data_IF_143939505423
#
_entry.id   IF_143939505423
#
_cell.length_a   1.000
_cell.length_b   1.000
_cell.length_c   1.000
_cell.angle_alpha   90.00
_cell.angle_beta   90.00
_cell.angle_gamma   90.00
#
_symmetry.space_group_name_H-M   'P 1'
#
loop_
_entity.id
_entity.type
_entity.pdbx_description
1 polymer ?
#
# COMPACT_ATOMS: atom_id res chain seq x y z
N UNK A 1 0.12 7.28 -19.64
CA UNK A 1 0.08 5.92 -18.86
C UNK A 1 -1.37 6.11 -18.47
N UNK A 2 -2.19 5.01 -18.82
CA UNK A 2 -3.75 5.12 -18.77
C UNK A 2 -4.26 3.96 -17.49
N UNK A 3 -3.82 4.75 -15.95
CA UNK A 3 -4.34 3.88 -14.86
C UNK A 3 -5.49 3.14 -15.21
N UNK A 4 -5.37 1.53 -14.95
CA UNK A 4 -6.96 1.06 -14.67
C UNK A 4 -7.79 1.77 -14.08
N UNK A 5 -8.90 2.15 -13.50
CA UNK A 5 -10.17 1.99 -12.79
C UNK A 5 -10.05 1.13 -11.31
N UNK A 6 -9.24 0.29 -11.23
CA UNK A 6 -8.85 -0.45 -10.37
C UNK A 6 -7.63 -0.13 -9.18
N UNK A 7 -6.53 0.40 -10.29
CA UNK A 7 -5.50 1.17 -9.40
C UNK A 7 -6.15 2.74 -9.21
N UNK A 8 -6.73 3.50 -9.58
CA UNK A 8 -6.79 4.66 -8.86
C UNK A 8 -7.89 4.27 -7.81
N UNK A 9 -8.69 3.23 -7.64
CA UNK A 9 -9.07 3.16 -6.60
C UNK A 9 -8.54 2.78 -5.28
N UNK A 10 -7.15 1.85 -5.85
CA UNK A 10 -6.26 1.48 -4.53
C UNK A 10 -5.80 2.62 -3.95
N UNK A 11 -4.97 3.88 -5.19
CA UNK A 11 -4.45 5.17 -4.61
C UNK A 11 -5.58 5.88 -3.72
N UNK A 12 -6.84 5.81 -4.14
CA UNK A 12 -8.09 6.58 -3.10
C UNK A 12 -7.97 5.66 -1.56
N UNK A 13 -7.48 4.66 -1.55
CA UNK A 13 -8.10 3.88 -0.53
C UNK A 13 -6.96 3.93 0.23
N UNK A 14 -5.65 3.71 -0.02
CA UNK A 14 -4.34 4.01 0.24
C UNK A 14 -4.27 5.54 1.01
N UNK A 15 -4.28 6.17 -0.01
CA UNK A 15 -4.58 7.93 0.55
C UNK A 15 -5.31 8.14 1.92
N UNK A 16 -6.91 7.44 2.04
CA UNK A 16 -7.67 7.76 2.76
C UNK A 16 -7.06 7.05 4.52
N UNK A 17 -6.54 5.54 4.31
CA UNK A 17 -6.16 4.98 5.57
C UNK A 17 -5.05 5.50 5.99
N UNK A 18 -3.49 6.04 4.91
CA UNK A 18 -2.96 6.58 5.49
C UNK A 18 -3.25 8.15 6.81
N UNK A 19 -4.31 8.92 5.84
CA UNK A 19 -5.00 10.29 6.72
C UNK A 19 -5.41 9.48 7.84
N UNK A 20 -6.05 9.18 8.12
CA UNK A 20 -6.52 7.96 9.30
C UNK A 20 -5.46 7.35 10.19
N UNK A 21 -4.28 6.84 9.53
CA UNK A 21 -3.22 6.58 11.01
C UNK A 21 -2.59 7.40 11.39
N UNK A 22 -2.65 8.31 10.40
CA UNK A 22 -1.83 9.31 10.71
C UNK A 22 -2.64 10.53 11.48
N UNK A 23 -4.05 10.60 11.54
CA UNK A 23 -5.15 11.12 12.61
C UNK A 23 -5.07 10.65 14.36
N UNK A 24 -4.62 9.14 14.33
CA UNK A 24 -4.69 8.46 15.40
C UNK A 24 -3.01 7.86 15.96
N UNK A 25 -1.96 8.75 15.44
CA UNK A 25 -0.54 8.82 15.62
C UNK A 25 -0.16 8.80 16.57
N UNK A 26 -0.78 9.85 17.62
CA UNK A 26 -0.70 10.50 18.75
C UNK A 26 -2.18 10.21 20.01
N UNK A 27 -3.10 9.36 19.27
CA UNK A 27 -4.15 9.63 20.20
C UNK A 27 -4.40 8.40 20.41
N UNK A 28 -4.34 7.26 19.52
CA UNK A 28 -4.83 6.03 19.81
C UNK A 28 -4.41 4.69 18.89
N UNK A 29 -2.87 4.22 19.79
CA UNK A 29 -2.37 3.66 18.99
C UNK A 29 -2.73 2.41 18.31
N UNK A 30 -3.93 2.05 18.94
CA UNK A 30 -4.71 1.22 18.36
C UNK A 30 -5.48 1.16 17.18
N UNK A 31 -5.96 2.08 16.76
CA UNK A 31 -6.43 2.56 15.70
C UNK A 31 -5.30 2.90 14.68
N UNK A 32 -4.36 3.64 15.15
CA UNK A 32 -3.36 4.33 14.11
C UNK A 32 -2.49 2.94 13.68
N UNK A 33 -2.54 1.91 14.36
CA UNK A 33 -2.03 0.22 13.48
C UNK A 33 -3.00 -0.31 12.48
N UNK A 34 -4.38 -0.39 13.07
CA UNK A 34 -5.68 -0.75 12.45
C UNK A 34 -5.55 -0.18 10.94
N UNK A 35 -5.90 0.76 10.73
CA UNK A 35 -5.32 1.79 9.73
C UNK A 35 -4.14 1.72 8.95
N UNK A 36 -2.80 1.86 9.71
CA UNK A 36 -1.65 1.52 9.25
C UNK A 36 -1.43 0.05 8.54
N UNK A 37 -2.01 -1.39 8.97
CA UNK A 37 -2.04 -2.26 8.66
C UNK A 37 -3.13 -2.19 7.17
N UNK A 38 -4.35 -1.68 7.00
CA UNK A 38 -4.89 -1.23 6.03
C UNK A 38 -4.57 -0.51 4.69
N UNK A 39 -3.61 0.90 5.16
CA UNK A 39 -2.69 1.10 3.99
C UNK A 39 -1.65 0.22 3.39
N UNK A 40 -1.05 -0.74 4.08
CA UNK A 40 -0.32 -1.27 3.65
C UNK A 40 -0.82 -2.40 3.19
N UNK A 41 -1.33 -3.00 3.38
CA UNK A 41 -2.46 -4.11 2.55
C UNK A 41 -2.83 -3.27 1.17
N UNK A 42 -3.56 -2.52 0.71
CA UNK A 42 -3.55 -1.72 -0.10
C UNK A 42 -2.67 -1.26 -1.00
N UNK A 43 -1.22 -0.75 -0.28
CA UNK A 43 -0.26 -0.60 -1.18
C UNK A 43 0.50 -1.91 -1.51
N UNK A 44 0.44 -2.67 -0.97
CA UNK A 44 0.85 -4.37 -1.89
C UNK A 44 -0.13 -4.75 -2.77
N UNK A 45 -1.20 -4.34 -2.67
CA UNK A 45 -2.33 -4.87 -3.90
C UNK A 45 -1.94 -3.71 -5.08
N UNK A 46 -1.52 -2.63 -4.91
CA UNK A 46 -1.26 -1.43 -5.82
C UNK A 46 -0.02 -1.85 -6.66
N UNK A 47 0.98 -2.39 -5.64
CA UNK A 47 2.46 -2.51 -6.03
C UNK A 47 1.98 -4.02 -7.37
N UNK A 48 1.27 -5.06 -6.74
CA UNK A 48 0.79 -6.05 -7.52
C UNK A 48 0.00 -5.81 -8.81
N UNK A 49 -0.42 -4.98 -8.51
CA UNK A 49 -1.32 -4.49 -10.41
C UNK A 49 -0.76 -3.36 -10.88
N UNK A 50 0.48 -2.69 -10.31
CA UNK A 50 1.58 -2.20 -11.22
C UNK A 50 2.44 -3.03 -11.64
N UNK A 51 2.77 -4.11 -11.03
CA UNK A 51 3.79 -4.74 -11.35
C UNK A 51 3.03 -5.90 -12.53
N UNK A 52 2.01 -5.89 -12.43
CA UNK A 52 1.31 -7.25 -13.52
C UNK A 52 1.00 -6.12 -14.88
N UNK A 53 0.42 -4.97 -14.63
CA UNK A 53 0.51 -3.90 -15.46
C UNK A 53 1.73 -3.69 -16.18
N UNK A 54 2.61 -3.70 -15.51
CA UNK A 54 4.21 -3.55 -16.26
C UNK A 54 4.97 -4.59 -16.90
N UNK A 55 4.55 -5.94 -16.04
CA UNK A 55 5.18 -7.50 -16.67
C UNK A 55 4.33 -7.69 -18.00
N UNK A 56 3.02 -7.50 -18.32
CA UNK A 56 2.56 -7.46 -19.89
C UNK A 56 3.41 -6.93 -20.59
N UNK A 57 4.40 -6.63 -20.28
CA UNK A 57 5.64 -5.85 -21.37
C UNK A 57 6.87 -6.19 -20.80
N UNK A 58 7.09 -7.14 -20.10
CA UNK A 58 8.35 -7.81 -20.24
C UNK A 58 8.61 -8.37 -18.31
N UNK A 59 9.06 -9.88 -18.54
CA UNK A 59 9.79 -10.28 -17.59
C UNK A 59 9.91 -10.51 -15.97
N UNK A 60 9.80 -11.05 -15.51
CA UNK A 60 10.42 -11.73 -14.45
C UNK A 60 11.32 -11.02 -13.62
N UNK A 61 11.05 -10.63 -12.43
CA UNK A 61 11.38 -10.59 -11.48
C UNK A 61 10.59 -10.39 -9.67
N UNK A 62 11.41 -11.17 -9.12
CA UNK A 62 10.99 -11.55 -7.47
C UNK A 62 11.30 -10.66 -6.99
N UNK A 63 9.90 -9.91 -5.78
CA UNK A 63 10.82 -8.90 -4.67
C UNK A 63 10.01 -9.31 -3.96
N UNK A 64 10.65 -10.11 -2.89
CA UNK A 64 10.66 -11.21 -1.35
C UNK A 64 10.79 -9.45 -0.39
N UNK A 65 9.20 -9.36 -0.36
CA UNK A 65 9.29 -7.77 1.09
C UNK A 65 9.09 -8.73 2.01
N UNK A 66 10.97 -8.33 2.71
CA UNK A 66 11.21 -8.56 3.86
C UNK A 66 10.81 -7.35 4.85
N UNK A 67 9.72 -7.89 5.72
CA UNK A 67 10.07 -6.73 6.83
C UNK A 67 11.18 -6.74 7.35
N UNK A 68 11.81 -5.10 7.69
CA UNK A 68 12.80 -5.89 8.54
C UNK A 68 12.08 -3.81 9.34
N UNK A 69 11.75 -3.77 10.24
CA UNK A 69 11.30 -2.93 10.89
C UNK A 69 12.42 -2.79 12.11
N UNK A 70 13.09 -1.61 11.56
CA UNK A 70 14.54 -1.28 12.72
C UNK A 70 13.38 0.62 13.43
N UNK A 71 13.55 -0.28 14.22
CA UNK A 71 13.26 1.11 15.63
C UNK A 71 14.53 1.61 16.04
N UNK A 72 14.98 2.71 16.06
CA UNK A 72 16.14 2.98 17.04
C UNK A 72 15.41 3.77 17.85
#
# INVERSE_FOLDING_TARGET
MKLSERVKNLLNEANLYFILAKRYEYVDPQRHMYYYQLYFNTVMELERHLELDMMGKGSHNKMHSQNQMYYY
#
